data_IF_261506349633
#
_entry.id   IF_261506349633
#
_cell.length_a   1.000
_cell.length_b   1.000
_cell.length_c   1.000
_cell.angle_alpha   90.00
_cell.angle_beta   90.00
_cell.angle_gamma   90.00
#
_symmetry.space_group_name_H-M   'P 1'
#
loop_
_entity.id
_entity.type
_entity.pdbx_description
1 polymer ?
#
# COMPACT_ATOMS: atom_id res chain seq x y z
N UNK A 1 41.70 -76.48 24.37
CA UNK A 1 41.63 -74.85 24.40
C UNK A 1 41.31 -74.62 22.47
N UNK A 2 39.78 -74.23 22.34
CA UNK A 2 39.58 -73.68 21.71
C UNK A 2 39.14 -72.05 20.93
N UNK A 3 39.29 -71.54 20.05
CA UNK A 3 38.89 -70.12 19.88
C UNK A 3 38.99 -69.69 18.60
N UNK A 4 37.35 -70.55 18.55
CA UNK A 4 37.08 -69.96 16.92
C UNK A 4 37.06 -68.71 16.65
N UNK A 5 37.80 -68.02 15.09
CA UNK A 5 37.93 -66.23 15.31
C UNK A 5 36.55 -66.53 13.95
N UNK A 6 35.24 -65.95 14.74
CA UNK A 6 34.33 -65.49 13.84
C UNK A 6 34.50 -64.09 13.95
N UNK A 7 34.93 -63.21 12.85
CA UNK A 7 35.53 -61.87 12.68
C UNK A 7 34.83 -61.42 11.43
N UNK A 8 33.89 -60.42 11.64
CA UNK A 8 33.23 -59.92 10.26
C UNK A 8 33.99 -58.80 9.90
N UNK A 9 34.19 -58.72 8.61
CA UNK A 9 34.57 -57.78 7.37
C UNK A 9 34.51 -58.31 6.02
N UNK A 10 34.25 -57.74 5.06
CA UNK A 10 34.06 -56.23 4.55
C UNK A 10 33.64 -56.10 3.55
N UNK A 11 32.17 -55.65 3.63
CA UNK A 11 31.36 -54.93 2.09
C UNK A 11 31.64 -53.99 2.15
N UNK A 12 33.35 -53.27 2.44
CA UNK A 12 33.79 -52.08 1.62
C UNK A 12 34.57 -52.53 0.71
N UNK A 13 34.99 -53.89 0.40
CA UNK A 13 35.67 -53.91 -0.55
C UNK A 13 35.31 -53.43 -2.19
N UNK A 14 34.10 -54.16 -2.04
CA UNK A 14 33.32 -53.97 -3.46
C UNK A 14 33.14 -52.24 -3.62
N UNK A 15 33.45 -51.56 -3.01
CA UNK A 15 32.65 -49.97 -2.92
C UNK A 15 34.54 -49.01 -3.36
N UNK A 16 35.19 -49.96 -2.53
CA UNK A 16 36.40 -49.56 -2.95
C UNK A 16 37.35 -49.47 -4.24
N UNK A 17 36.80 -50.77 -4.59
CA UNK A 17 37.41 -51.44 -6.08
C UNK A 17 36.42 -50.55 -7.08
N UNK A 18 35.18 -50.19 -6.89
CA UNK A 18 34.53 -49.43 -7.87
C UNK A 18 34.69 -48.15 -7.72
N UNK A 19 35.31 -47.23 -6.93
CA UNK A 19 35.82 -45.99 -6.80
C UNK A 19 37.11 -46.01 -7.37
N UNK A 20 37.89 -47.08 -7.51
CA UNK A 20 38.69 -47.12 -7.98
C UNK A 20 39.05 -47.25 -9.78
N UNK A 21 37.93 -48.37 -9.92
CA UNK A 21 37.73 -48.49 -10.90
C UNK A 21 37.01 -47.22 -11.87
N UNK A 22 36.27 -46.17 -11.28
CA UNK A 22 35.39 -44.93 -11.54
C UNK A 22 37.04 -43.98 -11.88
N UNK A 23 37.86 -43.91 -11.31
CA UNK A 23 38.98 -43.33 -11.34
C UNK A 23 39.94 -43.09 -12.00
N UNK A 24 40.14 -44.61 -12.70
CA UNK A 24 40.74 -45.10 -13.39
C UNK A 24 39.87 -45.10 -14.93
N UNK A 25 39.04 -45.48 -15.18
CA UNK A 25 38.41 -45.11 -16.69
C UNK A 25 37.75 -43.44 -16.53
N UNK A 26 38.01 -42.99 -15.51
CA UNK A 26 37.88 -41.33 -15.80
C UNK A 26 39.26 -41.07 -16.07
N UNK A 27 40.50 -41.45 -15.60
CA UNK A 27 41.39 -40.85 -16.57
C UNK A 27 42.09 -41.70 -17.71
N UNK A 28 41.48 -42.52 -17.87
CA UNK A 28 41.88 -42.68 -19.32
C UNK A 28 40.72 -42.30 -20.01
N UNK A 29 39.49 -42.29 -19.81
CA UNK A 29 38.70 -41.17 -20.55
C UNK A 29 39.23 -40.02 -20.84
N UNK A 30 39.78 -39.63 -19.94
CA UNK A 30 40.09 -37.80 -20.12
C UNK A 30 41.62 -37.94 -21.05
N UNK A 31 42.21 -38.78 -20.60
CA UNK A 31 43.73 -39.04 -21.86
C UNK A 31 43.26 -38.99 -23.55
N UNK A 32 42.26 -39.84 -23.41
CA UNK A 32 41.82 -39.84 -25.04
C UNK A 32 40.83 -38.76 -25.37
N UNK A 33 40.40 -38.05 -24.65
CA UNK A 33 39.68 -36.93 -24.76
C UNK A 33 41.11 -35.62 -25.14
N UNK A 34 42.22 -35.47 -24.47
CA UNK A 34 43.03 -34.61 -24.31
C UNK A 34 43.81 -34.93 -25.59
N UNK A 35 44.30 -36.00 -26.10
CA UNK A 35 45.37 -36.45 -27.33
C UNK A 35 44.14 -36.48 -28.75
N UNK A 36 43.08 -36.56 -28.51
CA UNK A 36 41.87 -36.51 -29.37
C UNK A 36 41.62 -34.69 -29.84
N UNK A 37 41.54 -33.94 -28.46
CA UNK A 37 41.89 -32.56 -29.17
C UNK A 37 42.95 -31.74 -29.60
N UNK A 38 44.27 -32.60 -28.91
CA UNK A 38 45.67 -32.21 -29.64
C UNK A 38 45.64 -32.30 -31.22
N UNK A 39 45.38 -33.40 -31.31
CA UNK A 39 45.52 -34.08 -32.62
C UNK A 39 44.50 -33.63 -33.40
N UNK A 40 43.38 -32.94 -33.23
CA UNK A 40 42.27 -32.45 -34.10
C UNK A 40 42.41 -31.40 -34.59
N UNK A 41 43.73 -30.19 -34.26
CA UNK A 41 43.86 -29.14 -34.69
C UNK A 41 44.45 -28.70 -35.75
N UNK A 42 44.07 -29.77 -36.93
CA UNK A 42 45.39 -29.81 -37.90
C UNK A 42 44.09 -30.03 -38.99
N UNK A 43 43.12 -29.97 -39.04
CA UNK A 43 41.81 -29.65 -39.93
C UNK A 43 40.69 -28.58 -39.93
N UNK A 44 41.42 -27.47 -40.89
CA UNK A 44 40.31 -26.34 -41.41
C UNK A 44 39.39 -26.10 -41.03
N UNK A 45 39.53 -24.64 -40.47
CA UNK A 45 38.12 -23.66 -41.10
C UNK A 45 37.07 -23.94 -41.72
N UNK A 46 35.69 -23.87 -41.61
CA UNK A 46 35.01 -24.40 -42.50
C UNK A 46 33.95 -25.60 -42.34
N UNK A 47 32.77 -25.34 -42.10
CA UNK A 47 31.45 -26.42 -42.66
C UNK A 47 30.73 -26.43 -41.31
N UNK A 48 29.74 -25.94 -41.14
CA UNK A 48 28.45 -26.10 -40.18
C UNK A 48 27.77 -27.09 -40.30
N UNK A 49 27.21 -27.77 -38.40
CA UNK A 49 27.12 -28.97 -38.69
C UNK A 49 26.79 -29.06 -37.32
N UNK A 50 25.86 -28.85 -37.00
CA UNK A 50 25.18 -28.89 -35.46
C UNK A 50 24.45 -30.44 -35.22
N UNK A 51 25.70 -30.90 -33.44
CA UNK A 51 25.40 -32.02 -33.24
C UNK A 51 24.69 -31.72 -32.02
N UNK A 52 24.01 -32.21 -31.93
CA UNK A 52 22.89 -31.79 -30.08
C UNK A 52 24.17 -32.78 -29.56
N UNK A 53 24.68 -32.18 -28.15
CA UNK A 53 24.52 -32.76 -26.67
C UNK A 53 23.40 -32.18 -25.66
N UNK A 54 22.78 -33.46 -24.95
CA UNK A 54 21.81 -33.40 -23.79
C UNK A 54 22.64 -32.75 -22.92
N UNK A 55 22.41 -31.85 -22.02
CA UNK A 55 21.64 -31.63 -20.83
C UNK A 55 23.04 -31.93 -19.59
N UNK A 56 23.46 -31.21 -19.17
CA UNK A 56 23.88 -31.10 -17.55
C UNK A 56 24.28 -29.83 -17.00
N UNK A 57 23.55 -29.20 -15.92
CA UNK A 57 23.30 -28.41 -15.57
C UNK A 57 24.74 -28.00 -14.43
N UNK A 58 24.78 -26.76 -14.32
CA UNK A 58 25.69 -26.52 -13.21
C UNK A 58 26.40 -25.08 -13.44
N UNK A 59 26.29 -23.35 -12.70
CA UNK A 59 26.86 -22.38 -12.01
C UNK A 59 27.13 -21.59 -13.05
N UNK A 60 26.68 -20.33 -13.15
CA UNK A 60 27.41 -18.95 -13.71
C UNK A 60 28.53 -18.43 -13.28
N UNK A 61 28.93 -17.66 -14.01
CA UNK A 61 29.62 -16.23 -13.94
C UNK A 61 31.19 -16.08 -13.61
N UNK A 62 32.08 -15.57 -14.47
CA UNK A 62 32.91 -15.06 -14.39
C UNK A 62 34.00 -15.26 -16.25
N UNK A 63 33.84 -14.18 -16.72
CA UNK A 63 34.37 -13.67 -17.89
C UNK A 63 35.52 -13.89 -18.15
N UNK A 64 36.33 -14.49 -19.31
CA UNK A 64 37.45 -13.93 -19.80
C UNK A 64 38.80 -14.59 -19.71
N UNK A 65 38.62 -16.14 -20.48
CA UNK A 65 39.56 -16.57 -20.94
C UNK A 65 39.65 -17.80 -21.71
N UNK A 66 39.45 -17.14 -23.13
CA UNK A 66 39.11 -18.29 -24.39
C UNK A 66 40.48 -19.02 -24.56
N UNK A 67 40.50 -19.93 -24.08
CA UNK A 67 41.53 -20.79 -24.44
C UNK A 67 41.38 -22.37 -23.33
N UNK A 68 40.27 -22.73 -24.11
CA UNK A 68 40.03 -24.49 -23.58
C UNK A 68 40.45 -25.19 -22.35
N UNK A 69 39.78 -25.05 -21.41
CA UNK A 69 40.51 -25.38 -19.91
C UNK A 69 40.01 -27.19 -20.09
N UNK A 70 40.21 -27.80 -20.85
CA UNK A 70 39.65 -29.19 -21.00
C UNK A 70 41.53 -30.19 -20.10
N UNK A 71 42.11 -28.81 -19.33
CA UNK A 71 43.37 -29.07 -18.74
C UNK A 71 42.99 -29.51 -17.58
N UNK A 72 42.47 -29.30 -16.91
CA UNK A 72 42.22 -29.36 -15.23
C UNK A 72 41.65 -30.33 -14.65
N UNK A 73 40.90 -31.34 -15.57
CA UNK A 73 40.33 -32.74 -14.48
C UNK A 73 41.53 -33.77 -14.34
N UNK A 74 41.32 -34.32 -12.96
CA UNK A 74 42.28 -35.29 -12.81
C UNK A 74 43.62 -35.41 -12.06
N UNK A 75 43.49 -35.93 -11.10
CA UNK A 75 44.54 -35.24 -10.23
C UNK A 75 46.20 -36.19 -11.15
N UNK A 76 46.34 -36.94 -11.68
CA UNK A 76 47.46 -37.45 -12.43
C UNK A 76 48.19 -36.88 -13.66
N UNK A 77 46.65 -35.98 -14.08
CA UNK A 77 47.05 -35.11 -15.43
C UNK A 77 47.75 -33.66 -15.12
N UNK A 78 47.33 -33.05 -13.32
CA UNK A 78 47.81 -32.03 -13.36
C UNK A 78 49.65 -32.16 -13.03
N UNK A 79 49.93 -33.61 -13.29
CA UNK A 79 51.63 -33.51 -12.68
C UNK A 79 51.92 -34.32 -14.15
N UNK A 80 51.14 -34.57 -15.10
CA UNK A 80 51.87 -35.05 -16.41
C UNK A 80 50.76 -33.95 -17.25
N UNK A 81 50.99 -32.40 -17.50
CA UNK A 81 50.26 -31.95 -18.48
C UNK A 81 51.47 -32.08 -19.90
N UNK A 82 52.42 -33.10 -19.81
CA UNK A 82 53.48 -33.05 -20.37
C UNK A 82 52.99 -34.11 -21.64
N UNK A 83 52.68 -35.16 -21.23
CA UNK A 83 52.26 -36.38 -22.18
C UNK A 83 50.87 -36.48 -22.81
N UNK A 84 49.52 -36.25 -22.49
CA UNK A 84 48.61 -36.09 -23.17
C UNK A 84 48.43 -34.54 -23.75
N UNK A 85 49.29 -33.62 -24.24
CA UNK A 85 49.09 -32.26 -24.74
C UNK A 85 50.11 -31.57 -25.26
N UNK A 86 50.68 -30.31 -26.00
CA UNK A 86 51.84 -29.62 -26.58
C UNK A 86 52.40 -29.30 -25.25
N UNK A 87 53.50 -30.12 -25.05
CA UNK A 87 54.30 -30.47 -23.89
C UNK A 87 55.54 -29.73 -23.77
N UNK A 88 56.19 -29.72 -23.39
CA UNK A 88 57.99 -29.68 -23.12
C UNK A 88 59.12 -30.56 -22.74
N UNK A 89 58.21 -31.23 -23.08
CA UNK A 89 59.15 -32.75 -22.79
C UNK A 89 59.24 -33.77 -23.92
N UNK A 90 60.24 -34.57 -24.03
CA UNK A 90 60.30 -35.80 -25.06
C UNK A 90 59.36 -36.71 -24.65
N UNK A 91 58.51 -37.09 -25.53
CA UNK A 91 57.57 -37.95 -25.51
C UNK A 91 57.20 -39.14 -26.39
N UNK A 92 57.21 -40.60 -25.51
CA UNK A 92 57.41 -41.49 -26.94
C UNK A 92 55.98 -42.33 -26.30
N UNK A 93 55.15 -42.68 -26.87
CA UNK A 93 54.10 -43.67 -26.85
C UNK A 93 54.32 -45.35 -27.72
N UNK A 94 54.18 -46.21 -26.07
CA UNK A 94 54.19 -47.72 -27.06
C UNK A 94 53.09 -48.09 -27.03
N UNK A 95 52.45 -48.69 -28.01
CA UNK A 95 50.85 -49.19 -28.25
C UNK A 95 50.96 -50.70 -28.37
N UNK A 96 50.38 -51.50 -27.62
CA UNK A 96 50.17 -53.02 -27.57
C UNK A 96 48.92 -53.84 -27.88
N UNK A 97 48.98 -54.61 -28.50
CA UNK A 97 47.85 -54.58 -29.41
C UNK A 97 47.95 -56.47 -29.34
N UNK A 98 46.77 -56.86 -29.04
CA UNK A 98 46.09 -58.29 -29.37
C UNK A 98 46.17 -58.91 -30.52
N UNK A 99 46.90 -60.13 -31.38
CA UNK A 99 46.93 -60.55 -32.79
C UNK A 99 45.37 -61.14 -32.66
N UNK A 100 44.94 -61.99 -31.78
CA UNK A 100 43.56 -62.56 -31.38
C UNK A 100 42.11 -61.50 -32.66
N UNK A 101 41.25 -62.50 -32.99
CA UNK A 101 39.75 -61.62 -33.81
C UNK A 101 38.92 -61.24 -32.46
N UNK A 102 39.38 -61.91 -31.04
CA UNK A 102 38.44 -61.97 -30.17
C UNK A 102 39.05 -60.39 -29.09
N UNK A 103 39.61 -60.05 -29.73
CA UNK A 103 40.02 -58.75 -29.48
C UNK A 103 40.15 -57.22 -30.60
N UNK A 104 39.55 -57.57 -31.55
CA UNK A 104 38.95 -56.70 -32.61
C UNK A 104 38.75 -55.70 -32.46
N UNK A 105 37.65 -55.48 -31.47
CA UNK A 105 37.26 -53.86 -30.98
C UNK A 105 38.54 -53.24 -30.47
N UNK A 106 38.74 -53.60 -29.21
CA UNK A 106 39.71 -53.08 -28.61
C UNK A 106 40.57 -52.88 -29.04
N UNK A 107 41.84 -53.93 -30.41
CA UNK A 107 43.02 -53.37 -31.18
C UNK A 107 42.84 -52.28 -32.01
N UNK A 108 41.37 -52.11 -32.49
CA UNK A 108 41.26 -51.14 -33.48
C UNK A 108 40.61 -50.11 -32.54
N UNK A 109 40.27 -50.05 -30.82
CA UNK A 109 40.11 -48.64 -30.33
C UNK A 109 42.03 -48.51 -30.14
N UNK A 110 42.54 -49.25 -29.90
CA UNK A 110 43.64 -48.22 -29.19
C UNK A 110 44.47 -48.02 -30.47
N UNK A 111 44.55 -48.85 -31.51
CA UNK A 111 45.71 -48.18 -32.95
C UNK A 111 44.80 -46.89 -33.02
N UNK A 112 43.86 -46.54 -33.54
CA UNK A 112 43.00 -45.40 -33.71
C UNK A 112 43.04 -44.39 -32.23
N UNK A 113 43.59 -44.24 -31.20
CA UNK A 113 44.11 -43.82 -30.26
C UNK A 113 45.76 -42.88 -31.03
N UNK A 114 46.74 -44.01 -30.88
CA UNK A 114 48.28 -44.04 -30.96
C UNK A 114 48.20 -43.40 -32.65
N UNK A 115 47.33 -43.35 -33.49
CA UNK A 115 47.37 -42.51 -34.52
C UNK A 115 46.45 -41.16 -34.05
N UNK A 116 45.95 -41.01 -33.48
CA UNK A 116 45.65 -39.46 -32.44
C UNK A 116 47.10 -38.82 -31.99
N UNK A 117 47.49 -39.73 -30.90
CA UNK A 117 48.63 -39.22 -30.45
C UNK A 117 49.65 -39.29 -31.07
N UNK A 118 49.96 -39.72 -32.53
CA UNK A 118 51.07 -39.20 -33.49
C UNK A 118 51.18 -37.81 -33.57
N UNK A 119 49.84 -36.86 -33.68
CA UNK A 119 49.74 -35.72 -34.26
C UNK A 119 49.83 -34.84 -33.39
N UNK A 120 50.04 -35.19 -32.51
CA UNK A 120 50.60 -33.94 -31.07
C UNK A 120 52.31 -33.81 -30.84
N UNK A 121 52.22 -32.48 -31.42
CA UNK A 121 53.64 -31.75 -31.30
C UNK A 121 54.08 -30.85 -30.25
N UNK A 122 55.06 -31.75 -29.37
CA UNK A 122 55.85 -30.96 -28.59
C UNK A 122 57.00 -29.53 -28.35
N UNK A 123 56.56 -28.60 -27.94
CA UNK A 123 57.67 -28.06 -28.21
C UNK A 123 58.70 -27.97 -27.11
N UNK A 124 59.79 -28.56 -27.26
CA UNK A 124 61.08 -28.60 -26.45
C UNK A 124 61.28 -27.13 -26.00
N UNK A 125 61.35 -26.98 -25.01
CA UNK A 125 62.01 -25.88 -24.28
C UNK A 125 62.91 -26.33 -22.92
N UNK A 126 64.26 -26.05 -23.25
CA UNK A 126 64.95 -25.91 -22.69
C UNK A 126 64.93 -25.68 -21.59
N UNK A 127 65.89 -26.74 -20.20
CA UNK A 127 65.24 -26.20 -18.53
C UNK A 127 65.76 -24.51 -18.34
N UNK A 128 65.64 -23.65 -18.01
CA UNK A 128 66.41 -22.50 -17.60
C UNK A 128 66.60 -23.16 -16.57
N UNK A 129 67.83 -22.94 -15.85
CA UNK A 129 68.29 -22.97 -14.01
C UNK A 129 67.39 -21.57 -13.50
N UNK A 130 66.54 -21.47 -12.35
CA UNK A 130 66.21 -20.00 -12.08
C UNK A 130 67.18 -20.42 -10.80
N UNK A 131 67.78 -18.57 -11.18
CA UNK A 131 68.30 -18.04 -10.41
C UNK A 131 67.23 -17.65 -9.10
N UNK A 132 67.61 -18.64 -8.04
CA UNK A 132 66.92 -18.36 -6.85
C UNK A 132 67.46 -17.30 -6.21
N UNK A 133 68.30 -16.70 -6.24
CA UNK A 133 68.44 -15.38 -5.78
C UNK A 133 68.02 -14.35 -6.29
N UNK A 134 67.80 -14.36 -7.24
CA UNK A 134 66.88 -13.16 -8.31
C UNK A 134 65.34 -13.34 -7.38
N UNK A 135 65.60 -14.28 -7.50
CA UNK A 135 63.59 -14.54 -7.13
C UNK A 135 63.47 -14.57 -5.65
N UNK A 136 64.28 -14.63 -4.67
CA UNK A 136 63.85 -14.50 -3.10
C UNK A 136 64.33 -12.87 -2.86
N UNK A 137 65.09 -11.74 -3.85
CA UNK A 137 65.03 -10.57 -3.98
C UNK A 137 63.72 -10.08 -4.41
N UNK A 138 62.82 -10.61 -5.66
CA UNK A 138 61.74 -10.26 -6.14
C UNK A 138 60.69 -10.75 -5.31
N UNK A 139 61.02 -11.75 -4.59
CA UNK A 139 59.59 -12.34 -3.44
C UNK A 139 60.00 -11.03 -2.11
N UNK A 140 60.93 -10.38 -1.76
CA UNK A 140 60.95 -9.63 -0.39
C UNK A 140 60.49 -8.52 -1.12
N UNK A 141 60.84 -8.14 -2.10
CA UNK A 141 60.01 -6.40 -2.53
C UNK A 141 58.30 -6.74 -2.52
N UNK A 142 58.39 -8.16 -2.74
CA UNK A 142 56.71 -8.24 -2.94
C UNK A 142 56.31 -8.04 -1.80
N UNK A 143 57.08 -8.91 -0.45
CA UNK A 143 56.39 -8.88 0.47
C UNK A 143 56.82 -7.38 1.79
N UNK A 144 57.62 -6.47 1.06
CA UNK A 144 57.81 -5.64 1.51
C UNK A 144 56.27 -4.40 1.14
N UNK A 145 56.22 -4.67 -0.24
CA UNK A 145 55.20 -4.05 -1.12
C UNK A 145 53.82 -4.11 -0.15
N UNK A 146 53.78 -5.52 -0.20
CA UNK A 146 52.58 -5.71 0.20
C UNK A 146 52.17 -5.58 1.75
N UNK A 147 53.13 -5.48 2.35
CA UNK A 147 53.08 -5.31 4.14
C UNK A 147 52.97 -3.67 4.19
N UNK A 148 53.47 -3.09 3.24
CA UNK A 148 53.45 -1.74 3.29
C UNK A 148 52.28 -1.14 2.96
N UNK A 149 51.13 -1.56 2.00
CA UNK A 149 50.18 -1.33 1.62
C UNK A 149 49.20 -1.79 2.78
N UNK A 150 48.86 -3.14 3.28
CA UNK A 150 48.38 -3.76 4.27
C UNK A 150 48.23 -2.48 5.60
N UNK A 151 49.48 -1.82 6.11
CA UNK A 151 49.22 -1.23 6.81
C UNK A 151 48.82 0.34 6.65
N UNK A 152 49.23 0.80 5.72
CA UNK A 152 48.46 1.66 4.73
C UNK A 152 46.67 1.75 5.34
N UNK A 153 46.28 0.74 4.25
CA UNK A 153 45.30 0.27 4.15
C UNK A 153 44.23 0.35 5.54
N UNK A 154 45.19 -0.25 6.29
CA UNK A 154 44.66 -0.26 7.77
C UNK A 154 44.19 0.77 8.72
N UNK A 155 45.46 1.33 8.76
CA UNK A 155 45.85 3.30 8.72
C UNK A 155 44.60 3.85 8.23
N UNK A 156 44.20 4.19 7.10
CA UNK A 156 43.03 4.50 6.93
C UNK A 156 41.91 4.45 7.01
N UNK A 157 41.47 2.51 7.69
CA UNK A 157 40.28 2.15 7.91
C UNK A 157 40.10 2.84 9.58
N UNK A 158 41.29 2.56 10.49
CA UNK A 158 41.19 3.35 11.43
C UNK A 158 40.85 4.97 11.78
N UNK A 159 41.40 5.88 10.33
CA UNK A 159 40.97 6.83 10.45
C UNK A 159 39.67 7.14 10.17
N UNK A 160 38.60 6.13 9.34
CA UNK A 160 37.43 6.41 8.37
C UNK A 160 36.62 5.91 9.95
N UNK A 161 37.13 5.23 10.61
CA UNK A 161 36.22 4.48 12.06
C UNK A 161 36.10 5.37 12.78
N UNK A 162 37.44 6.48 13.28
CA UNK A 162 37.25 7.25 14.69
C UNK A 162 36.39 8.33 13.93
N UNK A 163 36.41 8.59 12.62
CA UNK A 163 35.88 9.49 12.16
C UNK A 163 34.07 9.37 12.23
N UNK A 164 33.50 8.18 12.17
CA UNK A 164 32.36 8.02 11.98
C UNK A 164 32.01 7.49 13.38
N UNK A 165 33.00 6.96 14.18
CA UNK A 165 32.78 6.98 15.67
C UNK A 165 32.56 8.15 16.11
N UNK A 166 32.81 9.53 16.16
CA UNK A 166 32.74 10.96 16.27
C UNK A 166 31.41 11.46 16.06
N UNK A 167 30.98 10.95 14.54
CA UNK A 167 30.12 11.60 14.07
C UNK A 167 28.31 10.80 14.42
N UNK A 168 28.60 9.44 14.97
CA UNK A 168 27.83 9.00 15.56
C UNK A 168 27.75 9.83 16.53
N UNK A 169 28.92 10.04 17.66
CA UNK A 169 28.26 10.63 18.70
C UNK A 169 27.44 11.90 18.85
N UNK A 170 28.16 12.87 18.27
CA UNK A 170 27.43 14.05 17.59
C UNK A 170 25.81 13.75 16.94
N UNK A 171 25.57 12.78 16.34
CA UNK A 171 24.20 12.52 16.06
C UNK A 171 23.68 12.10 17.52
N UNK A 172 23.97 11.39 18.11
CA UNK A 172 23.59 10.60 19.59
C UNK A 172 23.01 11.93 20.63
N UNK A 173 24.63 12.59 20.50
CA UNK A 173 23.90 14.24 21.24
C UNK A 173 23.22 14.79 21.10
N UNK A 174 23.08 15.48 19.67
CA UNK A 174 21.94 15.63 18.83
C UNK A 174 20.50 15.15 19.34
N UNK A 175 20.41 14.03 19.05
CA UNK A 175 19.16 12.85 19.27
C UNK A 175 18.60 13.04 20.50
N UNK A 176 19.52 13.38 21.58
CA UNK A 176 19.25 13.28 23.29
C UNK A 176 18.80 14.50 23.62
N UNK A 177 18.94 15.98 23.06
CA UNK A 177 18.63 16.59 22.97
C UNK A 177 17.80 17.32 22.61
N UNK A 178 17.11 16.94 21.28
CA UNK A 178 16.02 16.96 20.94
C UNK A 178 14.75 15.98 21.17
N UNK A 179 15.12 14.81 21.65
CA UNK A 179 13.95 14.38 22.39
C UNK A 179 13.97 14.99 23.85
N UNK A 180 14.97 15.64 24.29
CA UNK A 180 14.86 16.36 25.92
C UNK A 180 13.89 17.70 25.58
N UNK A 181 14.18 18.34 24.57
CA UNK A 181 13.22 19.26 24.33
C UNK A 181 11.70 19.02 24.29
N UNK A 182 11.34 18.20 23.30
CA UNK A 182 9.99 17.48 22.52
C UNK A 182 9.77 17.12 23.66
N UNK A 183 10.23 16.12 24.79
CA UNK A 183 9.70 15.72 26.21
C UNK A 183 9.43 16.86 26.74
N UNK A 184 10.05 17.91 26.90
CA UNK A 184 9.44 19.11 27.46
C UNK A 184 8.61 20.36 26.58
N UNK A 185 8.05 20.41 25.46
CA UNK A 185 6.96 20.27 25.31
C UNK A 185 6.02 19.68 25.38
N UNK A 186 6.08 18.15 24.99
CA UNK A 186 5.21 17.39 25.71
C UNK A 186 4.71 17.62 27.37
N UNK A 187 5.24 17.45 28.05
CA UNK A 187 4.97 17.98 29.21
C UNK A 187 4.59 19.27 29.78
N UNK A 188 4.65 20.75 28.65
CA UNK A 188 3.84 21.68 28.52
C UNK A 188 2.48 21.47 28.20
N UNK A 189 2.50 21.23 26.88
CA UNK A 189 1.31 20.54 26.91
C UNK A 189 0.22 20.12 27.25
N UNK A 190 0.62 18.44 28.37
CA UNK A 190 -0.10 18.00 28.86
C UNK A 190 -0.57 18.56 30.44
N UNK A 191 0.00 19.80 30.42
CA UNK A 191 -0.04 20.77 31.82
C UNK A 191 -1.04 21.39 31.42
N UNK A 192 -1.16 22.53 29.98
CA UNK A 192 -2.03 23.16 29.18
C UNK A 192 -3.48 21.84 28.95
N UNK A 193 -3.33 21.27 28.78
CA UNK A 193 -4.75 20.13 28.67
C UNK A 193 -5.21 20.15 30.09
N UNK A 194 -4.30 19.74 30.97
CA UNK A 194 -5.28 19.20 32.45
C UNK A 194 -5.47 20.88 32.75
N UNK A 195 -5.49 21.79 32.51
CA UNK A 195 -5.96 23.23 32.42
C UNK A 195 -7.26 23.80 32.05
N UNK A 196 -7.10 23.33 30.72
CA UNK A 196 -8.48 23.75 30.03
C UNK A 196 -9.06 22.57 30.36
N UNK A 197 -8.94 21.28 30.53
CA UNK A 197 -9.90 20.31 31.55
C UNK A 197 -10.77 20.76 32.41
N UNK A 198 -10.13 21.69 33.36
CA UNK A 198 -10.57 21.63 34.76
C UNK A 198 -11.51 22.81 34.30
N UNK A 199 -10.98 23.95 33.34
CA UNK A 199 -11.89 24.78 32.91
C UNK A 199 -13.15 24.52 32.40
N UNK A 200 -13.05 23.90 31.37
CA UNK A 200 -14.61 22.92 30.88
C UNK A 200 -15.03 22.32 31.72
N UNK A 201 -14.89 21.77 32.77
CA UNK A 201 -15.19 20.93 33.89
C UNK A 201 -16.52 21.92 34.68
N UNK A 202 -15.28 23.31 34.94
CA UNK A 202 -16.19 23.96 35.22
C UNK A 202 -17.19 25.05 34.98
N UNK A 203 -16.96 24.97 33.49
CA UNK A 203 -18.02 25.86 32.51
C UNK A 203 -19.62 24.89 32.67
N UNK A 204 -19.18 23.36 32.60
CA UNK A 204 -20.50 22.29 32.45
C UNK A 204 -21.20 22.68 33.61
N UNK A 205 -20.58 22.41 34.91
CA UNK A 205 -21.02 22.48 36.09
C UNK A 205 -22.17 23.98 36.45
N UNK A 206 -21.35 25.33 36.07
CA UNK A 206 -22.14 26.03 35.63
C UNK A 206 -23.11 26.55 34.78
N UNK A 207 -23.33 25.89 33.29
CA UNK A 207 -24.58 26.14 32.68
C UNK A 207 -25.37 24.84 32.96
N UNK A 208 -25.15 23.39 33.78
CA UNK A 208 -25.84 22.80 34.13
C UNK A 208 -26.76 23.64 35.65
N UNK A 209 -26.51 24.30 36.53
CA UNK A 209 -26.71 24.85 37.66
C UNK A 209 -27.42 26.40 37.24
N UNK A 210 -27.18 26.74 35.57
CA UNK A 210 -27.94 27.75 34.74
C UNK A 210 -29.46 27.16 34.61
N UNK A 211 -28.89 25.86 33.68
CA UNK A 211 -30.34 25.07 32.97
C UNK A 211 -31.47 24.74 34.01
N UNK A 212 -31.22 24.19 35.57
CA UNK A 212 -31.99 24.09 36.40
C UNK A 212 -32.43 25.49 36.93
N UNK A 213 -31.76 26.76 37.00
CA UNK A 213 -32.81 27.87 37.65
C UNK A 213 -33.85 28.38 36.12
N UNK A 214 -33.16 27.67 34.73
CA UNK A 214 -33.85 28.36 33.64
C UNK A 214 -35.25 27.15 33.93
N UNK A 215 -35.11 25.89 34.44
CA UNK A 215 -36.53 24.95 34.22
C UNK A 215 -37.54 25.21 35.16
N UNK A 216 -36.48 26.02 36.65
CA UNK A 216 -37.40 26.08 37.79
C UNK A 216 -38.64 27.67 37.77
N UNK A 217 -37.79 28.58 36.57
CA UNK A 217 -38.23 29.95 36.29
C UNK A 217 -39.37 29.29 35.33
N UNK A 218 -39.59 28.78 34.41
CA UNK A 218 -39.95 28.01 33.22
C UNK A 218 -41.46 27.44 34.19
N UNK A 219 -41.48 26.94 34.89
CA UNK A 219 -42.58 25.86 36.14
C UNK A 219 -43.62 27.39 36.91
N UNK A 220 -42.51 28.16 36.84
CA UNK A 220 -43.06 29.70 37.92
C UNK A 220 -43.89 30.27 36.93
N UNK A 221 -43.97 30.55 35.25
CA UNK A 221 -44.20 31.23 33.91
C UNK A 221 -44.78 30.16 33.55
N UNK A 222 -45.20 28.98 33.30
CA UNK A 222 -46.03 28.40 33.25
C UNK A 222 -47.27 28.22 34.16
N UNK A 223 -47.16 28.17 35.73
CA UNK A 223 -48.22 28.08 36.62
C UNK A 223 -48.73 29.19 36.84
N UNK A 224 -47.90 30.81 36.26
CA UNK A 224 -48.25 32.15 36.19
C UNK A 224 -49.63 32.09 34.82
N UNK A 225 -49.23 31.20 34.31
CA UNK A 225 -50.54 31.48 32.71
C UNK A 225 -51.54 30.79 33.03
N UNK A 226 -51.60 29.54 33.91
CA UNK A 226 -52.25 28.77 34.00
C UNK A 226 -53.64 29.81 34.67
N UNK A 227 -52.96 30.22 36.08
CA UNK A 227 -53.90 31.33 36.93
C UNK A 227 -54.23 32.48 35.75
N UNK A 228 -53.59 32.97 35.12
CA UNK A 228 -54.13 34.09 34.33
C UNK A 228 -55.18 33.67 33.34
N UNK A 229 -54.99 32.57 32.72
CA UNK A 229 -55.89 31.75 31.79
C UNK A 229 -57.57 31.51 32.79
N UNK A 230 -57.24 31.00 34.09
CA UNK A 230 -58.61 30.37 35.04
C UNK A 230 -59.18 31.84 34.88
N UNK A 231 -58.51 33.01 35.87
CA UNK A 231 -58.89 34.52 35.76
C UNK A 231 -59.50 34.60 34.27
N UNK A 232 -59.00 34.99 33.20
CA UNK A 232 -59.56 35.30 32.46
C UNK A 232 -60.50 34.46 31.89
N UNK A 233 -60.88 33.37 31.91
CA UNK A 233 -61.93 32.14 31.55
C UNK A 233 -63.16 32.55 32.31
N UNK A 234 -62.79 32.93 34.01
CA UNK A 234 -64.13 33.66 34.96
C UNK A 234 -64.08 34.82 34.92
N UNK A 235 -63.40 36.25 34.51
CA UNK A 235 -63.91 37.07 34.30
C UNK A 235 -65.10 37.05 32.77
N UNK A 236 -64.33 36.11 31.60
CA UNK A 236 -65.78 35.96 30.48
C UNK A 236 -66.60 35.37 31.24
N UNK A 237 -66.88 34.27 32.02
CA UNK A 237 -68.14 33.44 32.78
C UNK A 237 -69.14 35.12 33.35
N UNK A 238 -68.16 35.72 34.24
CA UNK A 238 -68.98 37.02 34.73
C UNK A 238 -69.40 37.75 33.97
N UNK A 239 -68.54 37.79 32.71
CA UNK A 239 -69.47 39.00 31.42
C UNK A 239 -70.26 38.66 30.75
N UNK A 240 -70.36 36.87 30.60
CA UNK A 240 -71.70 35.97 30.09
C UNK A 240 -72.13 36.61 31.13
N UNK A 241 -72.24 35.78 32.37
CA UNK A 241 -73.98 35.53 33.70
C UNK A 241 -74.28 37.54 33.45
N UNK A 242 -73.19 38.62 33.76
CA UNK A 242 -73.94 39.73 33.51
C UNK A 242 -74.82 40.02 31.94
N UNK A 243 -73.91 39.68 30.88
CA UNK A 243 -74.94 39.55 29.76
C UNK A 243 -76.25 38.64 29.56
N UNK A 244 -76.36 37.69 30.26
CA UNK A 244 -77.04 36.75 30.67
C UNK A 244 -78.66 37.37 31.45
N UNK A 245 -77.90 38.35 32.37
CA UNK A 245 -78.64 39.30 32.99
C UNK A 245 -79.76 40.46 32.52
N UNK A 246 -78.56 40.87 32.04
CA UNK A 246 -79.00 41.70 31.05
C UNK A 246 -79.76 41.29 29.79
N UNK A 247 -79.71 40.22 29.41
CA UNK A 247 -81.05 39.62 28.38
C UNK A 247 -81.67 39.21 28.95
N UNK A 248 -81.95 39.04 30.16
CA UNK A 248 -83.40 38.27 30.92
C UNK A 248 -84.15 39.77 31.53
N UNK A 249 -83.47 40.68 31.67
CA UNK A 249 -84.00 41.72 32.00
C UNK A 249 -84.61 42.53 30.55
N UNK A 250 -83.91 42.19 29.17
CA UNK A 250 -84.02 42.53 27.81
C UNK A 250 -85.59 41.62 27.78
N UNK A 251 -85.41 40.04 27.79
CA UNK A 251 -86.69 39.63 28.17
C UNK A 251 -88.23 39.93 28.45
N UNK A 252 -88.11 40.60 29.31
CA UNK A 252 -88.68 41.45 30.76
C UNK A 252 -89.59 42.55 29.89
N UNK A 253 -88.51 43.00 28.91
CA UNK A 253 -89.03 43.70 27.80
C UNK A 253 -89.61 43.20 26.39
N UNK A 254 -89.05 41.76 25.61
CA UNK A 254 -89.63 41.34 24.77
C UNK A 254 -90.71 40.54 24.88
N UNK A 255 -91.66 40.48 25.58
CA UNK A 255 -92.41 39.37 26.12
C UNK A 255 -93.95 40.82 24.76
N UNK A 256 -93.28 42.24 25.02
CA UNK A 256 -94.24 43.10 24.26
C UNK A 256 -93.96 43.09 22.90
N UNK A 257 -92.61 42.96 22.37
CA UNK A 257 -92.62 42.91 20.87
C UNK A 257 -91.85 41.63 20.31
N UNK A 258 -92.69 40.64 20.39
CA UNK A 258 -92.28 39.26 19.79
C UNK A 258 -93.34 39.11 19.08
N UNK A 259 -94.36 39.82 18.18
CA UNK A 259 -95.68 39.42 17.21
C UNK A 259 -94.93 39.61 15.99
N UNK A 260 -94.09 40.59 16.09
CA UNK A 260 -93.05 40.90 13.96
C UNK A 260 -91.50 40.16 13.75
N UNK A 261 -91.63 38.94 13.03
CA UNK A 261 -90.33 38.99 12.27
C UNK A 261 -89.63 37.98 12.56
N UNK A 262 -89.95 36.30 12.54
CA UNK A 262 -88.56 35.51 11.75
C UNK A 262 -88.08 36.20 10.84
N UNK A 263 -87.18 35.54 10.43
CA UNK A 263 -86.38 35.34 9.67
C UNK A 263 -84.93 35.65 9.48
N UNK A 264 -83.73 34.96 9.90
CA UNK A 264 -82.11 34.67 8.93
C UNK A 264 -81.35 36.26 9.00
N UNK A 265 -80.46 35.70 9.05
CA UNK A 265 -79.21 34.72 8.76
C UNK A 265 -78.03 35.02 9.81
N UNK A 266 -77.39 33.48 10.11
CA UNK A 266 -76.30 33.83 11.03
C UNK A 266 -75.06 33.35 9.87
N UNK A 267 -74.20 33.15 10.40
CA UNK A 267 -72.67 32.63 9.76
C UNK A 267 -71.86 32.95 8.89
N UNK A 268 -71.09 33.98 8.47
CA UNK A 268 -69.55 33.72 9.12
C UNK A 268 -68.79 32.08 8.65
N UNK A 269 -68.00 32.18 8.21
CA UNK A 269 -66.68 31.23 8.17
C UNK A 269 -66.65 29.75 7.28
N UNK A 270 -66.46 29.74 5.83
CA UNK A 270 -64.34 29.05 6.29
C UNK A 270 -63.91 29.27 4.80
N UNK A 271 -62.56 29.31 5.18
CA UNK A 271 -61.24 28.74 4.07
C UNK A 271 -61.50 27.21 5.11
N UNK A 272 -60.51 25.95 4.08
CA UNK A 272 -59.21 25.74 4.15
C UNK A 272 -58.32 25.47 2.89
N UNK A 273 -57.63 24.99 3.73
CA UNK A 273 -56.47 23.98 3.08
C UNK A 273 -55.29 23.95 1.75
N UNK A 274 -53.71 24.36 2.37
CA UNK A 274 -52.97 24.46 1.86
C UNK A 274 -52.10 22.86 2.17
N UNK A 275 -51.28 22.75 1.19
CA UNK A 275 -50.38 21.61 1.10
C UNK A 275 -48.88 22.42 0.58
N UNK A 276 -47.76 22.19 1.67
CA UNK A 276 -46.40 22.96 0.93
C UNK A 276 -45.89 23.44 2.24
N UNK A 277 -45.77 21.73 2.54
CA UNK A 277 -44.84 21.76 4.29
C UNK A 277 -43.04 21.22 3.63
N UNK A 278 -42.98 20.76 2.40
CA UNK A 278 -41.41 20.58 2.36
C UNK A 278 -40.47 21.03 1.69
N UNK A 279 -40.72 22.09 0.94
CA UNK A 279 -40.22 23.51 0.78
C UNK A 279 -39.73 24.14 1.31
N UNK A 280 -40.78 24.49 2.68
CA UNK A 280 -40.46 25.65 3.52
C UNK A 280 -38.90 24.99 4.55
N UNK A 281 -38.83 24.04 4.63
CA UNK A 281 -37.89 22.95 6.07
C UNK A 281 -36.48 23.10 5.11
N UNK A 282 -36.11 23.25 3.58
CA UNK A 282 -35.38 23.83 2.74
C UNK A 282 -34.70 25.14 2.57
N UNK A 283 -35.32 25.95 2.86
CA UNK A 283 -35.48 27.18 2.99
C UNK A 283 -34.51 27.49 4.63
N UNK A 284 -35.44 26.94 5.37
CA UNK A 284 -34.87 27.14 7.09
C UNK A 284 -33.33 26.76 7.24
N UNK A 285 -33.08 26.04 6.51
CA UNK A 285 -31.50 25.42 7.31
C UNK A 285 -30.73 26.00 6.27
N UNK A 286 -30.81 26.84 5.37
CA UNK A 286 -30.10 27.40 4.12
C UNK A 286 -29.74 29.40 5.29
N UNK A 287 -31.25 29.55 5.90
CA UNK A 287 -31.12 30.40 6.45
C UNK A 287 -30.48 31.03 7.81
N UNK A 288 -30.89 29.90 8.70
CA UNK A 288 -30.29 29.80 9.85
C UNK A 288 -28.38 29.26 9.99
N UNK A 289 -27.78 28.74 8.53
CA UNK A 289 -26.49 28.87 8.28
C UNK A 289 -25.92 27.04 8.72
N UNK A 290 -27.41 26.25 9.01
CA UNK A 290 -27.42 25.14 9.43
C UNK A 290 -25.99 24.41 8.88
N UNK A 291 -25.79 24.41 7.37
CA UNK A 291 -24.69 23.75 7.05
C UNK A 291 -23.46 23.79 7.09
N UNK A 292 -23.30 25.19 7.61
CA UNK A 292 -21.83 25.91 8.13
C UNK A 292 -21.64 25.49 8.82
N UNK A 293 -22.46 25.42 9.84
CA UNK A 293 -22.81 24.83 11.63
C UNK A 293 -22.14 23.16 11.86
N UNK A 294 -22.75 22.39 10.58
CA UNK A 294 -22.41 20.94 10.16
C UNK A 294 -20.68 20.93 9.87
N UNK A 295 -20.26 22.38 8.54
CA UNK A 295 -19.08 21.95 8.34
C UNK A 295 -18.24 22.30 9.44
N UNK A 296 -18.42 23.24 10.47
CA UNK A 296 -17.42 23.49 11.49
C UNK A 296 -17.71 22.14 12.51
N UNK A 297 -18.59 21.52 12.13
CA UNK A 297 -18.89 20.07 13.44
C UNK A 297 -17.33 19.16 13.26
N UNK A 298 -17.03 19.00 11.81
CA UNK A 298 -16.39 18.27 10.95
C UNK A 298 -14.98 18.48 11.39
N UNK A 299 -14.43 19.64 11.98
CA UNK A 299 -13.00 19.93 13.14
C UNK A 299 -13.32 19.81 14.87
N UNK A 300 -14.39 19.18 15.01
CA UNK A 300 -14.47 18.39 16.43
C UNK A 300 -13.82 17.00 16.42
N UNK A 301 -13.23 16.21 15.28
CA UNK A 301 -12.55 14.94 15.20
C UNK A 301 -13.33 13.46 15.54
N UNK A 302 -14.24 13.88 16.10
CA UNK A 302 -15.01 12.51 16.63
C UNK A 302 -15.74 11.87 15.68
N UNK A 303 -14.97 10.54 15.51
CA UNK A 303 -15.78 9.82 14.14
C UNK A 303 -17.29 9.41 14.34
N UNK A 304 -17.61 9.42 15.34
CA UNK A 304 -19.14 8.70 14.87
C UNK A 304 -20.16 10.53 14.80
N UNK A 305 -19.78 11.29 15.10
CA UNK A 305 -20.16 12.65 14.88
C UNK A 305 -19.88 13.05 13.13
N UNK A 306 -18.51 12.99 12.80
CA UNK A 306 -18.43 12.60 10.92
C UNK A 306 -18.97 11.82 10.43
N UNK A 307 -19.47 10.58 11.07
CA UNK A 307 -20.43 9.67 10.26
C UNK A 307 -21.99 9.83 10.42
N UNK A 308 -22.35 10.70 11.20
CA UNK A 308 -23.73 11.21 11.63
C UNK A 308 -23.81 12.49 10.39
N UNK A 309 -22.99 12.91 10.65
CA UNK A 309 -22.94 14.16 9.26
C UNK A 309 -22.63 14.03 8.04
N UNK A 310 -21.45 13.17 8.01
CA UNK A 310 -22.09 12.64 6.39
C UNK A 310 -23.02 11.89 5.77
N UNK A 311 -23.62 11.22 6.39
CA UNK A 311 -24.80 10.63 6.41
C UNK A 311 -26.06 11.83 6.64
N UNK A 312 -26.22 13.05 6.81
CA UNK A 312 -26.99 14.10 7.10
C UNK A 312 -26.65 14.49 5.48
N UNK A 313 -25.43 14.68 4.84
CA UNK A 313 -25.08 15.50 3.52
C UNK A 313 -25.56 14.71 2.61
N UNK A 314 -25.30 13.22 2.58
CA UNK A 314 -25.95 12.24 1.76
C UNK A 314 -27.26 12.36 1.69
N UNK A 315 -28.11 12.37 2.60
CA UNK A 315 -29.36 12.54 2.42
C UNK A 315 -29.88 13.88 1.75
N UNK A 316 -29.25 14.45 2.09
CA UNK A 316 -29.57 16.15 1.38
C UNK A 316 -29.30 16.03 -0.17
N UNK A 317 -27.92 15.71 -0.41
CA UNK A 317 -27.68 15.70 -1.64
C UNK A 317 -28.76 14.84 -2.32
N UNK A 318 -29.16 13.60 -2.15
CA UNK A 318 -30.33 12.57 -2.63
C UNK A 318 -31.56 13.49 -2.16
N UNK A 319 -32.17 14.50 -1.49
CA UNK A 319 -33.21 15.22 -1.97
C UNK A 319 -32.99 16.11 -2.77
N UNK A 320 -32.85 16.84 -2.58
CA UNK A 320 -31.81 17.84 -3.91
C UNK A 320 -31.70 17.09 -4.86
N UNK A 321 -30.93 16.03 -5.45
CA UNK A 321 -31.00 15.76 -7.01
C UNK A 321 -32.52 14.80 -7.35
N UNK A 322 -33.40 14.93 -6.21
CA UNK A 322 -34.75 14.25 -6.49
C UNK A 322 -35.61 15.61 -6.76
N UNK A 323 -35.88 16.33 -5.85
CA UNK A 323 -36.22 17.88 -6.43
C UNK A 323 -35.63 18.42 -7.64
N UNK A 324 -34.61 18.43 -8.10
CA UNK A 324 -33.95 19.03 -9.74
C UNK A 324 -34.38 17.64 -10.49
N UNK A 325 -34.57 16.50 -10.24
CA UNK A 325 -34.83 15.71 -11.17
C UNK A 325 -36.76 15.79 -11.63
N UNK A 326 -37.66 16.47 -10.73
CA UNK A 326 -38.90 16.88 -10.67
C UNK A 326 -39.31 18.21 -11.55
N UNK A 327 -37.87 19.15 -11.45
CA UNK A 327 -38.32 20.18 -12.00
C UNK A 327 -39.14 21.07 -10.88
N UNK A 328 -38.29 20.84 -9.91
CA UNK A 328 -39.37 21.70 -8.79
C UNK A 328 -38.50 22.86 -8.17
N UNK A 329 -36.76 22.27 -8.09
CA UNK A 329 -35.58 23.10 -8.15
C UNK A 329 -34.83 23.16 -9.36
N UNK A 330 -33.78 24.61 -9.36
CA UNK A 330 -33.11 24.82 -10.05
C UNK A 330 -31.83 24.88 -9.53
N UNK A 331 -30.83 25.19 -10.35
CA UNK A 331 -29.54 25.49 -9.82
C UNK A 331 -28.37 24.93 -9.07
N UNK A 332 -27.80 25.57 -8.79
CA UNK A 332 -26.05 25.03 -7.43
C UNK A 332 -27.01 24.54 -6.53
N UNK A 333 -26.23 23.06 -6.05
CA UNK A 333 -26.44 22.39 -5.04
C UNK A 333 -25.77 23.81 -3.35
N UNK A 334 -27.00 23.09 -2.52
CA UNK A 334 -26.74 24.46 -1.60
C UNK A 334 -25.33 23.58 -0.55
N UNK A 335 -24.92 22.57 -0.55
CA UNK A 335 -24.11 21.46 -0.07
C UNK A 335 -22.18 22.24 -0.90
N UNK A 336 -22.74 22.98 -2.15
CA UNK A 336 -21.30 23.48 -2.73
C UNK A 336 -21.46 25.14 -2.18
N UNK A 337 -22.00 25.66 -2.39
CA UNK A 337 -22.41 27.03 -2.30
C UNK A 337 -22.10 27.40 -0.51
N UNK A 338 -22.01 26.68 0.25
CA UNK A 338 -21.50 26.43 1.70
C UNK A 338 -20.54 25.99 1.61
N UNK A 339 -19.62 25.66 0.48
CA UNK A 339 -18.11 24.65 0.83
C UNK A 339 -18.03 23.41 1.21
N UNK A 340 -18.72 22.47 1.12
CA UNK A 340 -18.65 20.91 1.13
C UNK A 340 -17.92 19.86 0.83
N UNK A 341 -18.55 20.84 -0.51
CA UNK A 341 -18.06 20.00 -1.72
C UNK A 341 -16.19 20.03 -1.48
N UNK A 342 -15.57 21.34 -1.23
CA UNK A 342 -14.11 20.98 -1.29
C UNK A 342 -13.84 20.20 0.10
N UNK A 343 -14.33 20.18 0.91
CA UNK A 343 -14.25 19.18 2.19
C UNK A 343 -14.45 17.75 2.35
N UNK A 344 -15.56 17.38 0.94
CA UNK A 344 -15.78 16.26 0.85
C UNK A 344 -14.31 15.82 -0.22
N UNK A 345 -13.85 16.15 -1.32
CA UNK A 345 -12.63 16.16 -2.01
C UNK A 345 -11.59 15.69 -1.18
N UNK A 346 -11.26 16.43 -0.26
CA UNK A 346 -10.42 16.47 0.54
C UNK A 346 -9.91 15.50 1.77
N UNK A 347 -11.20 14.62 1.94
CA UNK A 347 -11.50 13.53 3.04
C UNK A 347 -12.17 12.49 2.56
N UNK A 348 -12.19 12.21 1.00
CA UNK A 348 -13.13 11.02 0.38
C UNK A 348 -12.40 9.58 0.84
N UNK A 349 -10.94 9.94 0.80
CA UNK A 349 -10.64 8.59 1.92
C UNK A 349 -9.79 8.12 2.92
N UNK A 350 -10.34 9.53 3.83
CA UNK A 350 -9.46 9.52 5.19
C UNK A 350 -10.51 9.00 6.38
N UNK A 351 -11.44 8.37 6.21
CA UNK A 351 -12.47 8.06 7.08
C UNK A 351 -12.66 6.30 7.22
N UNK A 352 -13.76 6.16 7.81
CA UNK A 352 -14.26 4.64 8.04
C UNK A 352 -15.17 3.96 6.55
N UNK A 353 -15.13 2.67 6.25
CA UNK A 353 -15.70 2.12 5.13
C UNK A 353 -17.11 2.77 5.27
N UNK A 354 -18.09 2.67 5.83
CA UNK A 354 -19.07 3.09 6.73
C UNK A 354 -19.81 5.14 6.72
N UNK A 355 -18.37 5.79 6.91
CA UNK A 355 -18.08 7.09 6.38
C UNK A 355 -18.17 7.38 4.90
N UNK A 356 -17.35 6.80 4.29
CA UNK A 356 -16.81 6.96 3.07
C UNK A 356 -18.33 6.32 2.13
N UNK A 357 -18.40 5.74 2.34
CA UNK A 357 -19.94 4.76 1.35
C UNK A 357 -20.89 6.53 1.37
N UNK A 358 -20.78 7.22 2.71
CA UNK A 358 -22.18 8.13 2.67
C UNK A 358 -21.37 9.35 1.86
N UNK A 359 -20.01 9.81 1.63
CA UNK A 359 -19.25 10.86 1.24
C UNK A 359 -19.65 10.55 -0.47
N UNK A 360 -18.94 8.99 -0.26
CA UNK A 360 -18.88 8.95 -2.45
C UNK A 360 -20.49 8.94 -2.74
N UNK A 361 -21.68 8.61 -2.20
CA UNK A 361 -23.22 8.36 -2.51
C UNK A 361 -23.48 9.97 -2.57
N UNK A 362 -23.08 11.13 -1.92
CA UNK A 362 -23.26 12.08 -1.77
C UNK A 362 -22.39 12.82 -3.21
N UNK A 363 -20.98 12.48 -3.46
CA UNK A 363 -20.43 13.17 -4.19
C UNK A 363 -21.28 12.52 -5.61
N UNK A 364 -21.69 11.36 -5.37
CA UNK A 364 -22.71 10.71 -6.83
C UNK A 364 -23.87 11.29 -7.61
N UNK A 365 -24.41 11.98 -5.88
CA UNK A 365 -25.43 12.76 -6.48
C UNK A 365 -25.45 13.97 -6.79
N UNK A 366 -24.67 15.33 -6.16
CA UNK A 366 -24.14 16.15 -6.71
C UNK A 366 -23.56 16.36 -8.03
N UNK A 367 -22.94 15.48 -8.26
CA UNK A 367 -22.57 15.44 -9.69
C UNK A 367 -23.75 14.62 -11.10
N UNK A 368 -25.21 14.50 -10.37
CA UNK A 368 -26.17 14.27 -10.91
C UNK A 368 -26.78 15.55 -11.68
N UNK A 369 -26.34 16.74 -10.98
CA UNK A 369 -26.77 18.18 -11.23
C UNK A 369 -25.79 18.59 -12.51
N UNK A 370 -26.44 19.15 -13.37
CA UNK A 370 -25.71 19.54 -14.12
C UNK A 370 -25.00 20.78 -14.17
N UNK A 371 -25.73 21.87 -12.99
CA UNK A 371 -25.15 22.95 -12.34
C UNK A 371 -24.15 22.98 -11.58
N UNK A 372 -24.11 22.05 -10.98
CA UNK A 372 -22.84 21.60 -9.89
C UNK A 372 -21.61 21.46 -11.25
N UNK A 373 -21.61 21.25 -12.53
CA UNK A 373 -20.35 20.63 -13.02
C UNK A 373 -19.41 21.33 -12.66
N UNK A 374 -18.92 22.76 -13.16
CA UNK A 374 -18.09 23.98 -13.29
C UNK A 374 -17.55 23.31 -11.64
N UNK A 375 -18.26 23.81 -10.49
CA UNK A 375 -17.67 23.74 -9.60
C UNK A 375 -16.90 21.81 -8.96
N UNK A 376 -17.38 20.90 -9.75
CA UNK A 376 -16.55 19.70 -9.53
C UNK A 376 -15.56 20.10 -10.30
N UNK A 377 -15.55 20.32 -11.08
CA UNK A 377 -14.36 20.18 -12.28
C UNK A 377 -13.49 21.09 -11.48
N UNK A 378 -13.47 22.36 -10.67
CA UNK A 378 -12.47 23.42 -10.65
C UNK A 378 -12.68 22.84 -8.92
N UNK A 379 -13.04 22.01 -8.25
CA UNK A 379 -12.75 22.10 -6.90
C UNK A 379 -11.47 20.16 -7.13
N UNK A 380 -11.42 19.60 -8.19
CA UNK A 380 -10.74 18.21 -8.73
C UNK A 380 -11.43 16.86 -8.38
N UNK A 381 -13.07 17.50 -8.22
CA UNK A 381 -13.80 16.19 -7.66
C UNK A 381 -14.12 15.53 -8.78
N UNK A 382 -13.83 15.15 -9.82
CA UNK A 382 -13.88 14.93 -11.14
C UNK A 382 -12.50 13.76 -10.94
N UNK A 383 -11.71 13.69 -10.42
CA UNK A 383 -10.42 12.81 -10.19
C UNK A 383 -11.08 12.01 -8.88
N UNK A 384 -11.75 12.37 -7.81
CA UNK A 384 -12.43 11.37 -6.85
C UNK A 384 -13.68 11.15 -7.14
N UNK A 385 -13.98 11.26 -8.43
CA UNK A 385 -15.72 10.51 -8.62
C UNK A 385 -14.98 9.32 -9.57
N UNK A 386 -14.04 9.47 -10.57
CA UNK A 386 -13.54 8.45 -11.33
C UNK A 386 -13.10 7.42 -10.35
N UNK A 387 -12.53 7.74 -9.11
CA UNK A 387 -11.89 6.93 -8.18
C UNK A 387 -12.97 5.94 -7.46
N UNK A 388 -14.07 6.49 -7.25
CA UNK A 388 -15.25 6.03 -6.99
C UNK A 388 -15.79 4.96 -7.41
N UNK A 389 -15.54 5.58 -9.33
CA UNK A 389 -16.46 4.40 -10.46
C UNK A 389 -15.64 2.92 -10.47
N UNK A 390 -14.18 3.30 -9.96
CA UNK A 390 -13.04 2.00 -10.06
C UNK A 390 -13.01 1.55 -8.93
N UNK A 391 -13.02 1.87 -8.03
CA UNK A 391 -12.10 1.49 -6.44
C UNK A 391 -13.47 1.28 -5.67
N UNK A 392 -14.35 2.04 -5.63
CA UNK A 392 -15.74 1.64 -4.43
C UNK A 392 -16.30 0.29 -4.37
N UNK A 393 -16.22 -0.09 -2.93
CA UNK A 393 -16.26 -1.73 -2.47
C UNK A 393 -17.68 -1.77 -3.21
N UNK A 394 -19.12 -1.22 -2.70
CA UNK A 394 -20.22 -1.34 -3.30
C UNK A 394 -20.36 -1.17 -5.02
N UNK A 395 -20.80 -2.27 -5.59
CA UNK A 395 -21.29 -2.01 -6.43
C UNK A 395 -22.74 -1.25 -7.31
N UNK A 396 -23.05 -0.31 -6.67
CA UNK A 396 -24.35 0.26 -6.23
C UNK A 396 -23.70 1.88 -6.70
N UNK A 397 -22.67 1.77 -6.10
CA UNK A 397 -22.14 3.22 -5.69
C UNK A 397 -21.17 3.31 -7.21
N UNK A 398 -20.18 2.42 -7.78
CA UNK A 398 -19.72 2.54 -8.86
C UNK A 398 -20.47 3.01 -9.71
N UNK A 399 -21.66 1.94 -10.16
CA UNK A 399 -22.46 2.14 -11.06
C UNK A 399 -23.86 3.76 -11.08
N UNK A 400 -23.26 4.17 -10.03
CA UNK A 400 -24.18 5.51 -10.16
C UNK A 400 -22.69 6.83 -10.03
N UNK A 401 -21.64 6.41 -9.79
CA UNK A 401 -20.64 7.36 -10.26
C UNK A 401 -20.82 7.08 -12.02
N UNK A 402 -20.76 6.18 -12.54
CA UNK A 402 -20.30 5.89 -13.91
C UNK A 402 -21.27 6.46 -14.52
N UNK A 403 -22.94 6.43 -14.19
CA UNK A 403 -23.82 7.15 -14.77
C UNK A 403 -23.60 8.72 -15.14
N UNK A 404 -23.24 9.39 -13.91
CA UNK A 404 -23.18 10.81 -13.30
C UNK A 404 -22.37 11.21 -14.46
N UNK A 405 -21.04 10.46 -14.12
CA UNK A 405 -20.01 10.89 -15.33
C UNK A 405 -20.13 10.54 -16.79
N UNK A 406 -21.21 9.52 -17.20
CA UNK A 406 -21.48 9.23 -18.46
C UNK A 406 -22.73 10.48 -19.32
N UNK A 407 -23.55 10.99 -18.18
CA UNK A 407 -24.74 11.54 -18.17
C UNK A 407 -23.87 13.17 -18.71
N UNK A 408 -22.73 13.37 -18.32
CA UNK A 408 -22.11 14.45 -18.61
C UNK A 408 -21.36 15.35 -19.51
N UNK A 409 -21.08 15.54 -20.31
CA UNK A 409 -20.42 15.64 -21.88
C UNK A 409 -19.33 16.66 -21.15
N UNK A 410 -19.11 17.70 -20.39
CA UNK A 410 -18.22 18.10 -19.62
C UNK A 410 -17.54 17.25 -18.63
N UNK A 411 -17.77 16.19 -17.96
CA UNK A 411 -17.18 15.48 -17.38
C UNK A 411 -16.19 14.76 -18.47
N UNK A 412 -16.58 14.06 -19.45
CA UNK A 412 -15.83 13.28 -20.23
C UNK A 412 -15.04 14.19 -21.18
N UNK A 413 -15.19 15.54 -21.49
CA UNK A 413 -13.60 16.08 -21.84
C UNK A 413 -12.88 16.78 -20.97
N UNK A 414 -13.10 16.70 -19.64
CA UNK A 414 -11.96 16.71 -18.56
C UNK A 414 -11.51 15.69 -18.11
N UNK A 415 -12.02 13.97 -18.69
CA UNK A 415 -11.23 12.63 -18.57
C UNK A 415 -10.78 11.87 -19.76
N UNK A 416 -10.46 12.62 -20.66
CA UNK A 416 -9.80 12.73 -21.80
C UNK A 416 -8.59 13.10 -21.71
#
# INVERSE_FOLDING_TARGET
MGRRWHGAARSGGKQRRRGEARYGDGQICGCGGRISAAGGQSRKRGGDGRAHARGGRGGSGGEGSSRADLWQGYGSTRVVPVVAGPGTARTSLIVTIGPSSRHYSETSSTIMFGQRAMKVVNTIKLKEEVDFEILYKKMEREVDHLTSEMERQQKLRQSEKILWDKKLEESEMSFHDLKKTSNMQIENLEKEKCQLEFAVKKLVHDLEEEKDQKTLLSQQITYLEKLLNEKKQQQHLEKLSKTEILADTAKQHEKEMGELLRKLEEESLKHPENSDDEEKLHMMLKQDGGIKALLGMFRTGHSDVIAQIARGIANFAKCESRLISQGHRKGKSLLIEDGVLAWMVANSNRFTASTRRHIELAFCHLAQNEDNTCDIIASGGIKELLRISRESPRDDTRNLAKKALDSNPAFLREIQ
#
